data_IF_129429636432
#
_entry.id   IF_129429636432
#
_cell.length_a   1.000
_cell.length_b   1.000
_cell.length_c   1.000
_cell.angle_alpha   90.00
_cell.angle_beta   90.00
_cell.angle_gamma   90.00
#
_symmetry.space_group_name_H-M   'P 1'
#
loop_
_entity.id
_entity.type
_entity.pdbx_description
1 polymer ?
#
# COMPACT_ATOMS: atom_id res chain seq x y z
N UNK A 1 13.07 7.94 2.16
CA UNK A 1 12.17 9.31 1.97
C UNK A 1 11.12 9.39 1.71
N UNK A 2 9.93 9.85 2.17
CA UNK A 2 8.55 10.22 2.08
C UNK A 2 8.29 10.97 0.80
N UNK A 3 7.54 10.72 -0.52
CA UNK A 3 7.50 11.52 -1.39
C UNK A 3 6.48 12.79 -0.74
N UNK A 4 6.64 13.87 -0.90
CA UNK A 4 5.82 14.73 -0.79
C UNK A 4 5.49 15.21 -2.15
N UNK A 5 4.26 15.40 -2.27
CA UNK A 5 3.63 15.99 -3.77
C UNK A 5 1.75 17.02 -3.62
N UNK A 6 1.78 17.93 -4.86
CA UNK A 6 0.39 18.49 -4.32
C UNK A 6 -0.33 18.12 -5.93
N UNK A 7 -0.99 17.68 -5.81
CA UNK A 7 -2.53 16.97 -6.41
C UNK A 7 -3.53 17.84 -6.02
N UNK A 8 -4.64 18.76 -6.99
CA UNK A 8 -5.79 19.23 -6.56
C UNK A 8 -5.74 20.02 -5.68
N UNK A 9 -5.08 20.75 -5.93
CA UNK A 9 -4.68 21.81 -4.62
C UNK A 9 -4.27 20.87 -2.84
N UNK A 10 -4.29 19.89 -3.04
CA UNK A 10 -3.95 18.89 -1.86
C UNK A 10 -1.94 18.76 -1.53
N UNK A 11 -1.81 19.48 -0.83
CA UNK A 11 -0.03 18.32 -0.25
C UNK A 11 -0.47 17.43 0.64
N UNK A 12 -0.13 15.69 0.01
CA UNK A 12 -0.16 14.57 0.02
C UNK A 12 1.05 13.96 0.37
N UNK A 13 1.42 13.07 1.61
CA UNK A 13 2.70 12.44 1.22
C UNK A 13 2.59 10.73 1.22
N UNK A 14 3.19 10.18 0.75
CA UNK A 14 2.96 8.71 0.74
C UNK A 14 4.21 8.02 1.80
N UNK A 15 3.87 7.10 2.81
CA UNK A 15 5.00 6.86 3.46
C UNK A 15 4.69 5.15 4.21
N UNK A 16 5.48 4.95 4.92
CA UNK A 16 5.20 3.50 5.77
C UNK A 16 3.84 3.81 6.36
N UNK A 17 2.98 2.65 6.88
CA UNK A 17 1.74 2.84 8.03
C UNK A 17 2.84 2.76 9.29
N UNK A 18 2.31 3.98 10.28
CA UNK A 18 2.63 3.66 11.17
C UNK A 18 2.05 3.28 12.31
N UNK A 19 2.10 2.55 13.82
CA UNK A 19 1.29 2.13 14.65
C UNK A 19 -0.13 3.16 14.92
N UNK A 20 0.60 4.91 15.29
CA UNK A 20 0.00 5.42 15.53
C UNK A 20 -1.29 6.24 14.55
N UNK A 21 -1.34 5.38 13.11
CA UNK A 21 -2.27 5.84 12.22
C UNK A 21 -3.56 4.79 12.60
N UNK A 22 -3.35 3.88 13.34
CA UNK A 22 -4.26 2.99 13.94
C UNK A 22 -5.42 3.74 14.90
N UNK A 23 -5.06 4.94 15.17
CA UNK A 23 -6.10 5.99 16.27
C UNK A 23 -6.83 6.86 15.14
N UNK A 24 -6.26 6.87 13.89
CA UNK A 24 -6.88 7.94 13.47
C UNK A 24 -8.00 7.36 12.11
N UNK A 25 -7.96 8.31 11.05
CA UNK A 25 -8.87 7.91 9.75
C UNK A 25 -8.65 6.82 9.59
N UNK A 26 -7.50 5.94 9.63
CA UNK A 26 -6.68 5.31 8.58
C UNK A 26 -8.34 3.65 8.70
N UNK A 27 -9.02 3.88 9.87
CA UNK A 27 -9.33 2.89 9.75
C UNK A 27 -11.29 3.35 8.97
N UNK A 28 -11.57 4.55 8.14
CA UNK A 28 -12.40 4.85 7.68
C UNK A 28 -11.91 4.13 6.13
N UNK A 29 -10.92 4.41 5.97
CA UNK A 29 -10.06 3.49 4.73
C UNK A 29 -10.47 2.41 4.76
N UNK A 30 -9.76 1.64 5.61
CA UNK A 30 -9.50 -0.11 6.27
C UNK A 30 -11.21 -0.34 5.81
N UNK A 31 -11.95 0.37 6.52
CA UNK A 31 -13.49 0.22 6.90
C UNK A 31 -14.59 -0.38 5.16
N UNK A 32 -13.57 0.62 4.20
CA UNK A 32 -14.07 0.76 2.73
C UNK A 32 -13.36 -1.02 2.13
N UNK A 33 -12.98 -1.69 3.16
CA UNK A 33 -11.97 -3.07 2.49
C UNK A 33 -12.74 -3.85 2.89
N UNK A 34 -13.14 -4.87 2.36
CA UNK A 34 -13.90 -6.24 2.30
C UNK A 34 -13.68 -7.04 3.64
N UNK A 35 -14.29 -7.99 4.05
CA UNK A 35 -13.93 -8.66 5.25
C UNK A 35 -12.99 -9.86 4.30
N UNK A 36 -12.60 -9.87 3.47
CA UNK A 36 -11.59 -10.33 2.40
C UNK A 36 -10.13 -10.02 3.21
N UNK A 37 -10.44 -8.66 3.49
CA UNK A 37 -9.03 -8.11 3.75
C UNK A 37 -8.82 -7.89 5.16
N UNK A 38 -9.63 -8.50 6.04
CA UNK A 38 -9.39 -8.83 7.39
C UNK A 38 -9.32 -10.47 7.38
N UNK A 39 -9.88 -11.20 6.35
CA UNK A 39 -9.33 -12.39 6.47
C UNK A 39 -7.94 -12.52 5.68
N UNK A 40 -7.54 -11.99 5.04
CA UNK A 40 -5.49 -11.86 4.53
C UNK A 40 -4.90 -11.42 5.89
N UNK A 41 -5.16 -9.81 6.76
CA UNK A 41 -4.69 -9.53 7.68
C UNK A 41 -4.73 -10.80 8.80
N UNK A 42 -5.14 -11.95 9.25
CA UNK A 42 -5.69 -12.88 9.47
C UNK A 42 -4.66 -14.02 9.16
N UNK A 43 -4.74 -14.53 8.10
CA UNK A 43 -3.61 -15.54 7.34
C UNK A 43 -2.46 -14.59 7.34
N UNK A 44 -2.31 -13.52 7.19
CA UNK A 44 -1.17 -12.99 7.22
C UNK A 44 0.07 -13.76 8.82
N UNK A 45 -0.65 -13.87 10.44
CA UNK A 45 -0.39 -14.09 10.99
C UNK A 45 -0.04 -15.45 11.07
N UNK A 46 -0.42 -16.62 10.12
CA UNK A 46 -0.44 -17.94 10.30
C UNK A 46 0.73 -18.41 9.04
N UNK A 47 0.32 -17.15 8.00
CA UNK A 47 1.69 -16.63 6.80
C UNK A 47 2.83 -16.62 7.22
N UNK A 48 3.14 -15.61 8.33
CA UNK A 48 4.46 -14.98 8.88
C UNK A 48 5.39 -16.08 9.24
N UNK A 49 5.02 -17.35 9.31
CA UNK A 49 6.35 -18.63 9.25
C UNK A 49 6.56 -18.93 7.40
N UNK A 50 6.10 -17.77 6.68
CA UNK A 50 6.48 -18.10 5.54
C UNK A 50 7.32 -17.00 5.03
N UNK A 51 8.34 -17.63 4.46
CA UNK A 51 9.55 -16.03 3.57
C UNK A 51 9.11 -15.03 2.96
N UNK A 52 7.66 -14.30 3.61
CA UNK A 52 7.06 -13.75 2.97
C UNK A 52 7.54 -11.81 3.79
N UNK A 53 7.58 -10.81 3.19
CA UNK A 53 7.76 -9.54 4.02
C UNK A 53 6.62 -8.81 3.41
N UNK A 54 5.38 -8.67 4.23
CA UNK A 54 4.76 -7.45 4.07
C UNK A 54 5.29 -6.28 4.39
N UNK A 55 5.12 -4.91 3.81
CA UNK A 55 4.75 -4.27 3.58
C UNK A 55 3.70 -2.79 3.40
N UNK A 56 3.42 -1.74 4.39
CA UNK A 56 2.06 -1.56 4.39
C UNK A 56 2.68 0.58 4.26
N UNK A 57 1.79 0.83 3.11
CA UNK A 57 2.00 2.10 3.10
C UNK A 57 0.76 3.22 2.61
N UNK A 58 0.66 3.92 3.11
CA UNK A 58 -0.61 4.56 3.28
C UNK A 58 0.11 6.19 2.47
N UNK A 59 -1.29 7.05 2.26
CA UNK A 59 -1.24 8.28 1.53
C UNK A 59 -1.92 9.16 3.21
N UNK A 60 -0.69 10.20 3.25
CA UNK A 60 -1.64 11.86 4.32
C UNK A 60 -1.81 12.68 3.86
N UNK A 61 -3.16 13.15 4.11
CA UNK A 61 -3.24 14.73 3.29
C UNK A 61 -2.15 14.98 4.75
N UNK A 62 -1.10 15.99 4.21
CA UNK A 62 -0.30 17.06 5.53
C UNK A 62 -1.37 18.25 5.82
N UNK A 63 -2.60 18.43 5.49
CA UNK A 63 -3.55 19.83 5.49
C UNK A 63 -3.58 19.11 6.72
N UNK A 64 -4.38 17.89 7.07
CA UNK A 64 -5.78 17.61 7.63
C UNK A 64 -5.09 16.56 8.42
N UNK A 65 -3.76 15.90 8.16
CA UNK A 65 -3.44 15.01 8.98
C UNK A 65 -4.32 13.68 8.76
N UNK A 66 -4.97 13.27 7.73
CA UNK A 66 -5.58 12.22 7.35
C UNK A 66 -5.25 11.24 7.05
N UNK A 67 -5.39 10.06 6.82
CA UNK A 67 -5.38 9.39 6.06
C UNK A 67 -6.17 8.81 4.96
N UNK A 68 -5.80 9.22 3.83
CA UNK A 68 -6.56 8.87 2.69
C UNK A 68 -6.31 7.70 1.60
N UNK A 69 -5.49 7.22 1.66
CA UNK A 69 -5.31 6.14 0.54
C UNK A 69 -4.62 4.87 1.41
N UNK A 70 -4.17 3.94 1.19
CA UNK A 70 -3.53 3.07 1.26
C UNK A 70 -3.23 1.94 0.15
N UNK A 71 -1.91 1.27 0.23
CA UNK A 71 -1.42 -0.05 -0.38
C UNK A 71 -0.83 -0.80 0.15
N UNK A 72 -1.01 -2.10 -0.43
CA UNK A 72 0.36 -2.99 0.31
C UNK A 72 0.86 -3.88 -0.49
N UNK A 73 2.49 -3.87 -0.09
CA UNK A 73 3.62 -4.81 -0.59
C UNK A 73 3.40 -5.75 -0.54
N UNK A 74 3.86 -7.44 -1.09
CA UNK A 74 4.37 -8.20 -0.27
C UNK A 74 5.12 -8.96 -0.90
N UNK A 75 6.41 -8.70 -0.22
CA UNK A 75 7.29 -9.43 -1.26
C UNK A 75 7.67 -10.89 -0.78
N UNK A 76 7.64 -11.65 -1.48
CA UNK A 76 7.84 -13.21 -1.86
C UNK A 76 9.15 -13.52 -1.96
N UNK A 77 10.32 -14.43 -1.66
CA UNK A 77 11.05 -14.59 -1.47
C UNK A 77 11.03 -16.46 -2.42
N UNK A 78 11.77 -16.30 -3.36
CA UNK A 78 11.78 -17.60 -4.52
C UNK A 78 13.06 -18.53 -3.67
N UNK A 79 13.10 -18.99 -3.08
CA UNK A 79 14.11 -20.15 -2.19
C UNK A 79 14.73 -20.74 -3.23
N UNK A 80 14.13 -21.21 -4.31
CA UNK A 80 14.82 -21.94 -5.83
C UNK A 80 16.41 -21.05 -6.54
N UNK A 81 15.83 -19.66 -6.35
CA UNK A 81 15.97 -19.23 -7.51
C UNK A 81 17.13 -17.79 -7.05
N UNK A 82 17.16 -17.74 -5.56
CA UNK A 82 17.72 -16.72 -4.70
C UNK A 82 16.56 -15.16 -4.97
N UNK A 83 15.82 -15.06 -5.93
CA UNK A 83 14.67 -13.97 -6.18
C UNK A 83 13.38 -13.66 -5.38
N UNK A 84 13.28 -12.60 -5.50
CA UNK A 84 12.06 -12.04 -4.86
C UNK A 84 11.22 -11.28 -5.60
N UNK A 85 9.92 -11.56 -5.48
CA UNK A 85 8.79 -10.99 -6.57
C UNK A 85 8.17 -10.02 -5.53
N UNK A 86 7.87 -9.19 -5.98
CA UNK A 86 6.56 -7.80 -5.16
C UNK A 86 5.62 -8.45 -5.79
N UNK A 87 3.84 -8.31 -4.43
CA UNK A 87 3.68 -8.18 -5.46
C UNK A 87 2.38 -6.74 -4.95
N UNK A 88 1.87 -6.37 -5.28
CA UNK A 88 0.85 -5.05 -5.43
C UNK A 88 -0.46 -5.29 -4.68
N UNK A 89 -1.10 -4.96 -3.65
CA UNK A 89 -2.18 -5.06 -3.56
C UNK A 89 -3.00 -4.70 -2.68
N UNK A 90 -4.47 -4.37 -2.31
CA UNK A 90 -5.13 -3.43 -1.75
C UNK A 90 -4.78 -1.98 -1.79
N UNK A 91 -4.90 -1.56 -2.79
CA UNK A 91 -4.91 -0.03 -2.98
C UNK A 91 -6.29 0.16 -2.90
N UNK A 92 -6.29 1.55 -1.85
CA UNK A 92 -7.69 1.84 -1.82
C UNK A 92 -7.54 3.65 -1.46
N UNK A 93 -8.24 4.18 -2.19
CA UNK A 93 -8.31 5.79 -1.55
C UNK A 93 -9.73 6.08 -1.40
N UNK A 94 -9.52 6.88 -0.27
CA UNK A 94 -11.05 7.30 0.23
C UNK A 94 -11.47 8.67 -0.98
N UNK A 95 -12.89 8.44 -0.93
CA UNK A 95 -14.18 8.33 -1.98
C UNK A 95 -13.79 9.93 -2.19
N UNK A 96 -13.75 10.50 -1.26
CA UNK A 96 -13.34 12.18 -1.50
C UNK A 96 -12.00 13.06 -1.95
N UNK A 97 -11.29 11.75 -2.63
CA UNK A 97 -9.87 11.75 -3.20
C UNK A 97 -9.48 11.56 -4.77
N UNK A 98 -10.94 10.47 -4.85
CA UNK A 98 -10.90 9.96 -6.33
C UNK A 98 -11.11 10.96 -7.17
N UNK A 99 -10.44 10.30 -8.67
CA UNK A 99 -10.72 11.18 -9.76
C UNK A 99 -9.65 12.33 -9.93
N UNK A 100 -8.66 11.89 -8.60
CA UNK A 100 -7.13 13.09 -9.18
C UNK A 100 -6.33 12.04 -9.26
N UNK A 101 -6.20 10.48 -9.49
CA UNK A 101 -4.95 9.93 -10.05
C UNK A 101 -4.09 9.31 -9.28
N UNK A 102 -4.44 9.24 -7.51
CA UNK A 102 -3.99 9.14 -6.38
C UNK A 102 -3.38 7.50 -6.46
N UNK A 103 -4.64 6.37 -7.45
CA UNK A 103 -4.31 4.95 -7.82
C UNK A 103 -3.07 4.76 -7.90
N UNK A 104 -3.10 5.63 -9.14
CA UNK A 104 -2.10 5.38 -10.36
C UNK A 104 -0.86 5.63 -9.55
N UNK A 105 -0.37 6.84 -8.64
CA UNK A 105 0.69 7.39 -8.38
C UNK A 105 1.08 6.37 -7.31
N UNK A 106 0.15 5.65 -6.31
CA UNK A 106 0.64 5.06 -5.01
C UNK A 106 1.24 3.96 -5.89
N UNK A 107 0.54 3.44 -7.15
CA UNK A 107 0.79 2.01 -7.43
C UNK A 107 2.53 2.48 -8.13
N UNK A 108 2.75 3.20 -8.76
CA UNK A 108 4.04 3.58 -9.26
C UNK A 108 4.95 3.96 -7.86
N UNK A 109 4.71 4.42 -7.01
CA UNK A 109 5.71 4.76 -5.99
C UNK A 109 5.71 2.96 -5.68
N UNK A 110 5.08 2.45 -5.37
CA UNK A 110 5.19 0.89 -4.69
C UNK A 110 5.93 0.16 -6.01
N UNK A 111 5.55 -0.17 -6.60
CA UNK A 111 6.46 -0.47 -8.06
C UNK A 111 7.70 -0.29 -8.06
N UNK A 112 8.25 1.00 -7.72
CA UNK A 112 9.05 2.09 -7.72
C UNK A 112 9.83 1.38 -6.83
N UNK A 113 9.46 1.12 -5.65
CA UNK A 113 9.95 0.18 -4.30
C UNK A 113 10.40 -0.99 -4.03
N UNK A 114 9.54 -1.36 -4.99
CA UNK A 114 9.59 -2.94 -5.45
C UNK A 114 11.11 -3.37 -5.95
N UNK A 115 11.18 -2.77 -7.33
CA UNK A 115 12.21 -2.91 -8.18
C UNK A 115 13.60 -2.04 -7.40
N UNK A 116 13.70 -1.16 -6.71
CA UNK A 116 14.56 -0.37 -6.65
C UNK A 116 15.50 -0.90 -5.19
N UNK A 117 14.17 -0.53 -4.19
CA UNK A 117 14.35 -0.32 -2.91
C UNK A 117 14.45 -2.39 -2.71
N UNK A 118 13.49 -2.54 -2.98
CA UNK A 118 13.82 -4.56 -2.31
C UNK A 118 14.41 -5.03 -3.47
N UNK A 119 14.89 -4.66 -4.94
CA UNK A 119 15.16 -5.55 -5.89
C UNK A 119 14.58 -6.52 -6.31
N UNK A 120 13.79 -6.34 -6.55
CA UNK A 120 12.85 -7.49 -6.98
C UNK A 120 12.77 -7.86 -8.47
N UNK A 121 12.59 -8.71 -9.10
CA UNK A 121 12.99 -9.17 -10.52
C UNK A 121 11.45 -8.99 -11.02
N UNK A 122 10.16 -8.87 -10.38
CA UNK A 122 9.43 -8.69 -11.34
C UNK A 122 8.21 -7.97 -10.64
N UNK A 123 7.21 -7.32 -10.43
CA UNK A 123 6.20 -7.07 -9.95
C UNK A 123 4.67 -7.48 -10.32
N UNK A 124 3.97 -7.40 -9.41
CA UNK A 124 2.62 -9.02 -9.65
C UNK A 124 1.71 -7.63 -9.45
N UNK A 125 -0.04 -7.74 -9.84
CA UNK A 125 -0.81 -7.09 -9.27
C UNK A 125 -2.16 -7.56 -9.78
N UNK A 126 -2.66 -7.97 -8.43
CA UNK A 126 -4.22 -8.79 -8.63
C UNK A 126 -5.46 -8.17 -9.25
N UNK A 127 -4.67 -6.65 -9.11
CA UNK A 127 -6.10 -5.36 -8.86
C UNK A 127 -6.60 -5.27 -10.40
N UNK A 128 -7.76 -5.07 -10.47
CA UNK A 128 -8.79 -4.84 -11.05
C UNK A 128 -8.69 -3.14 -10.74
N UNK A 129 -7.89 -2.70 -11.52
CA UNK A 129 -7.02 -0.99 -11.21
C UNK A 129 -8.51 -0.03 -11.39
N UNK A 130 -9.80 -0.43 -11.16
CA UNK A 130 -10.72 0.87 -11.45
C UNK A 130 -10.79 1.30 -9.80
N UNK A 131 -9.15 2.35 -9.51
CA UNK A 131 -8.99 3.16 -8.86
C UNK A 131 -9.78 4.54 -9.35
#
# INVERSE_FOLDING_TARGET
>A
MNPVFLIGGKTLCIRRLKQTDLQHAYYEVMSLLSEIDRTILRTREILDNLENEYIYFVIEDLNTHMIIGTGTVIISNNSTQLSQVGHIENIMIHQDYHDIGLGDIIFQHLKYYCLNTKHCIKVITNCDHNI
#
